data_IF_227052298198
#
_entry.id   IF_227052298198
#
_cell.length_a   1.000
_cell.length_b   1.000
_cell.length_c   1.000
_cell.angle_alpha   90.00
_cell.angle_beta   90.00
_cell.angle_gamma   90.00
#
_symmetry.space_group_name_H-M   'P 1'
#
loop_
_entity.id
_entity.type
_entity.pdbx_description
1 polymer ?
#
# COMPACT_ATOMS: atom_id res chain seq x y z
N UNK A 1 -22.22 8.90 48.30
CA UNK A 1 -21.01 9.85 48.42
C UNK A 1 -20.28 9.73 47.14
N UNK A 2 -20.87 9.50 45.65
CA UNK A 2 -21.55 11.25 45.37
C UNK A 2 -20.34 12.13 45.41
N UNK A 3 -19.57 12.11 44.01
CA UNK A 3 -19.78 13.48 43.33
C UNK A 3 -19.39 12.89 42.23
N UNK A 4 -20.40 13.76 40.97
CA UNK A 4 -19.92 13.95 39.37
C UNK A 4 -20.01 15.66 39.12
N UNK A 5 -18.56 16.58 38.51
CA UNK A 5 -18.75 17.15 38.12
C UNK A 5 -19.12 17.27 36.49
N UNK A 6 -20.21 17.69 36.20
CA UNK A 6 -19.95 18.56 34.84
C UNK A 6 -20.37 19.65 34.47
N UNK A 7 -19.72 20.25 33.58
CA UNK A 7 -19.93 22.24 33.62
C UNK A 7 -20.72 22.00 32.29
N UNK A 8 -22.01 22.97 32.54
CA UNK A 8 -22.36 23.20 31.69
C UNK A 8 -22.60 24.71 31.13
N UNK A 9 -21.79 25.27 29.88
CA UNK A 9 -21.99 26.57 29.61
C UNK A 9 -23.49 27.11 29.27
N UNK A 10 -23.99 28.07 29.79
CA UNK A 10 -25.01 28.82 29.25
C UNK A 10 -25.23 29.81 28.40
N UNK A 11 -26.12 29.49 27.34
CA UNK A 11 -26.88 30.61 26.53
C UNK A 11 -26.70 31.77 27.26
N UNK A 12 -26.51 33.18 26.64
CA UNK A 12 -27.24 34.41 26.50
C UNK A 12 -27.59 35.00 25.23
N UNK A 13 -28.99 35.05 25.18
CA UNK A 13 -29.17 35.76 24.21
C UNK A 13 -29.75 37.33 24.89
N UNK A 14 -29.71 38.48 23.52
CA UNK A 14 -29.82 39.66 23.92
C UNK A 14 -30.78 39.75 22.77
N UNK A 15 -32.32 39.88 23.43
CA UNK A 15 -33.63 40.64 22.59
C UNK A 15 -33.26 42.28 23.10
N UNK A 16 -33.10 42.64 21.56
CA UNK A 16 -34.12 44.30 21.52
C UNK A 16 -34.26 45.15 22.55
N UNK A 17 -33.82 46.46 22.50
CA UNK A 17 -34.60 47.46 22.72
C UNK A 17 -33.67 48.59 22.78
N UNK A 18 -33.51 49.41 21.62
CA UNK A 18 -33.52 50.64 21.21
C UNK A 18 -34.11 51.20 20.41
N UNK A 19 -35.41 52.38 21.00
CA UNK A 19 -36.31 53.02 19.89
C UNK A 19 -35.24 54.13 20.25
N UNK A 20 -35.44 54.63 18.91
CA UNK A 20 -35.36 55.97 18.34
C UNK A 20 -34.88 57.27 19.31
N UNK A 21 -33.85 58.26 18.61
CA UNK A 21 -34.64 59.76 18.68
C UNK A 21 -34.00 60.17 17.20
N UNK A 22 -35.02 60.51 16.67
CA UNK A 22 -35.25 61.26 15.13
C UNK A 22 -34.83 62.76 15.54
N UNK A 23 -33.59 62.84 15.16
CA UNK A 23 -33.28 64.47 14.80
C UNK A 23 -32.69 64.84 13.24
N UNK A 24 -34.00 65.30 12.47
CA UNK A 24 -33.54 66.17 11.36
C UNK A 24 -32.73 67.33 11.70
N UNK A 25 -31.94 67.82 10.70
CA UNK A 25 -31.51 68.61 9.90
C UNK A 25 -30.57 68.21 8.97
N UNK A 26 -30.71 69.06 7.77
CA UNK A 26 -30.40 68.77 6.87
C UNK A 26 -29.01 69.04 6.05
N UNK A 27 -28.19 68.38 5.01
CA UNK A 27 -26.90 68.26 4.98
C UNK A 27 -26.71 66.86 5.21
N UNK A 28 -27.13 65.82 5.53
CA UNK A 28 -26.36 64.55 5.99
C UNK A 28 -26.46 63.34 5.03
N UNK A 29 -26.69 63.63 3.78
CA UNK A 29 -26.53 62.36 2.97
C UNK A 29 -25.29 61.86 2.35
N UNK A 30 -24.65 62.46 2.34
CA UNK A 30 -23.14 62.28 1.86
C UNK A 30 -21.94 61.68 2.53
N UNK A 31 -22.51 62.32 4.64
CA UNK A 31 -21.52 62.05 5.09
C UNK A 31 -22.11 60.45 6.24
N UNK A 32 -23.00 60.39 5.76
CA UNK A 32 -23.73 58.83 6.81
C UNK A 32 -23.62 57.75 6.05
N UNK A 33 -23.76 57.78 4.34
CA UNK A 33 -23.39 57.43 3.60
C UNK A 33 -21.70 57.13 3.44
N UNK A 34 -20.75 57.49 3.20
CA UNK A 34 -19.62 57.23 3.69
C UNK A 34 -18.86 57.05 4.94
N UNK A 35 -19.55 57.48 5.92
CA UNK A 35 -19.03 56.46 7.63
C UNK A 35 -20.00 55.33 7.51
N UNK A 36 -20.74 54.47 6.95
CA UNK A 36 -21.77 53.17 6.55
C UNK A 36 -20.68 52.42 6.05
N UNK A 37 -20.48 52.62 4.78
CA UNK A 37 -19.04 51.86 3.91
C UNK A 37 -18.08 51.92 4.82
N UNK A 38 -17.02 53.06 5.22
CA UNK A 38 -15.68 52.65 6.01
C UNK A 38 -16.18 52.03 6.96
N UNK A 39 -17.07 52.13 8.05
CA UNK A 39 -17.16 50.91 8.87
C UNK A 39 -17.59 49.59 8.66
N UNK A 40 -18.42 49.17 7.70
CA UNK A 40 -18.32 48.09 6.18
C UNK A 40 -17.12 47.35 6.34
N UNK A 41 -16.07 48.15 5.46
CA UNK A 41 -14.83 47.81 5.11
C UNK A 41 -13.93 47.41 6.10
N UNK A 42 -14.04 48.13 7.10
CA UNK A 42 -13.04 48.02 8.85
C UNK A 42 -13.89 46.61 9.48
N UNK A 43 -15.01 46.62 9.51
CA UNK A 43 -15.68 44.94 9.71
C UNK A 43 -14.81 43.98 8.69
N UNK A 44 -15.07 44.17 7.25
CA UNK A 44 -15.22 43.03 6.64
C UNK A 44 -13.47 42.44 7.22
N UNK A 45 -12.71 43.58 6.68
CA UNK A 45 -11.26 43.59 7.36
C UNK A 45 -10.82 42.59 8.70
N UNK A 46 -11.80 43.23 9.40
CA UNK A 46 -11.61 42.20 10.78
C UNK A 46 -12.06 40.84 10.98
N UNK A 47 -13.32 40.71 10.03
CA UNK A 47 -13.80 39.38 9.61
C UNK A 47 -12.28 38.64 8.48
N UNK A 48 -11.94 38.92 7.83
CA UNK A 48 -10.75 38.21 6.81
C UNK A 48 -9.47 38.25 7.63
N UNK A 49 -9.13 39.03 8.89
CA UNK A 49 -7.87 38.69 9.83
C UNK A 49 -8.31 37.46 10.52
N UNK A 50 -9.46 37.93 11.05
CA UNK A 50 -9.40 36.35 11.94
C UNK A 50 -9.74 35.20 11.44
N UNK A 51 -10.57 35.11 10.35
CA UNK A 51 -10.20 33.97 9.23
C UNK A 51 -9.07 33.57 8.72
N UNK A 52 -8.13 34.08 8.37
CA UNK A 52 -6.57 34.29 8.15
C UNK A 52 -6.03 34.00 9.86
N UNK A 53 -6.32 34.11 10.69
CA UNK A 53 -5.53 33.80 12.15
C UNK A 53 -6.16 32.27 12.84
N UNK A 54 -7.24 31.82 12.10
CA UNK A 54 -7.74 30.81 12.77
C UNK A 54 -7.69 29.48 12.21
N UNK A 55 -7.83 28.36 12.66
CA UNK A 55 -7.58 27.16 12.24
C UNK A 55 -9.17 26.52 11.79
N UNK A 56 -9.74 26.49 10.37
CA UNK A 56 -10.75 25.50 10.33
C UNK A 56 -10.83 24.03 10.09
N UNK A 57 -12.07 23.73 10.83
CA UNK A 57 -12.42 22.25 10.53
C UNK A 57 -12.54 22.32 8.94
N UNK A 58 -12.97 21.07 8.19
CA UNK A 58 -13.10 20.49 6.81
C UNK A 58 -14.54 20.72 6.59
N UNK A 59 -15.82 20.92 7.83
CA UNK A 59 -16.35 21.49 7.43
C UNK A 59 -17.05 23.37 7.13
N UNK A 60 -16.19 23.80 8.19
CA UNK A 60 -15.95 25.53 8.51
C UNK A 60 -15.13 26.01 6.96
N UNK A 61 -14.49 24.95 6.62
CA UNK A 61 -13.51 25.39 5.25
C UNK A 61 -14.37 25.42 4.05
N UNK A 62 -15.21 24.51 3.89
CA UNK A 62 -15.79 24.80 2.59
C UNK A 62 -17.03 25.60 2.84
N UNK A 63 -17.46 26.29 3.57
CA UNK A 63 -18.68 27.42 4.12
C UNK A 63 -17.54 28.61 3.68
N UNK A 64 -16.54 28.61 4.37
CA UNK A 64 -15.67 29.74 4.28
C UNK A 64 -15.26 30.01 2.68
N UNK A 65 -14.71 28.92 1.88
CA UNK A 65 -15.14 28.96 0.39
C UNK A 65 -16.00 29.11 0.00
N UNK A 66 -17.37 28.92 0.20
CA UNK A 66 -18.42 29.15 -0.23
C UNK A 66 -18.95 30.31 -0.14
N UNK A 67 -18.78 31.17 0.85
CA UNK A 67 -19.01 32.51 1.36
C UNK A 67 -18.33 33.37 0.71
N UNK A 68 -16.97 33.20 0.87
CA UNK A 68 -15.72 33.93 0.12
C UNK A 68 -16.62 34.36 -1.08
N UNK A 69 -16.29 33.15 -1.87
CA UNK A 69 -16.51 33.09 -3.65
C UNK A 69 -17.81 34.22 -3.58
N UNK A 70 -18.86 34.12 -2.99
CA UNK A 70 -20.52 34.67 -3.39
C UNK A 70 -19.68 36.43 -2.72
N UNK A 71 -19.18 36.51 -1.86
CA UNK A 71 -18.34 38.32 -1.73
C UNK A 71 -18.18 38.75 -2.17
N UNK A 72 -17.37 38.36 -3.62
CA UNK A 72 -16.53 38.68 -4.69
C UNK A 72 -15.79 40.48 -4.13
N UNK A 73 -15.38 40.00 -3.00
CA UNK A 73 -14.12 40.96 -2.73
C UNK A 73 -13.30 41.53 -3.26
N UNK A 74 -12.62 42.57 -3.41
CA UNK A 74 -11.60 43.21 -4.43
C UNK A 74 -9.97 42.87 -3.68
N UNK A 75 -9.51 41.76 -3.83
CA UNK A 75 -7.92 41.87 -2.92
C UNK A 75 -7.72 40.81 -1.80
N UNK A 76 -8.49 40.88 -0.75
CA UNK A 76 -8.19 40.46 0.72
C UNK A 76 -8.60 39.06 0.67
N UNK A 77 -9.96 38.40 -0.42
CA UNK A 77 -9.90 37.09 -0.69
C UNK A 77 -8.95 36.24 -1.14
N UNK A 78 -7.51 36.77 -1.82
CA UNK A 78 -6.46 36.18 -2.68
C UNK A 78 -5.48 35.39 -0.85
N UNK A 79 -5.38 35.94 0.22
CA UNK A 79 -4.85 35.46 1.29
C UNK A 79 -5.20 34.65 2.04
N UNK A 80 -6.49 34.56 2.48
CA UNK A 80 -7.81 33.52 3.48
C UNK A 80 -8.18 32.66 2.13
N UNK A 81 -8.27 32.65 0.89
CA UNK A 81 -8.31 31.53 -0.15
C UNK A 81 -7.31 30.68 -0.71
N UNK A 82 -5.39 31.65 -0.13
CA UNK A 82 -4.72 30.86 -0.60
C UNK A 82 -4.27 29.67 0.42
N UNK A 83 -5.19 29.97 1.68
CA UNK A 83 -4.67 28.54 2.95
C UNK A 83 -5.64 27.26 1.77
N UNK A 84 -6.20 27.41 1.32
CA UNK A 84 -7.60 26.43 0.41
C UNK A 84 -7.09 25.52 -0.65
N UNK A 85 -6.75 26.88 -1.58
CA UNK A 85 -7.06 26.55 -3.00
C UNK A 85 -4.80 26.69 -2.86
N UNK A 86 -4.56 25.37 -3.76
CA UNK A 86 -3.53 24.97 -4.41
C UNK A 86 -3.44 25.78 -6.08
N UNK A 87 -2.14 26.59 -5.83
CA UNK A 87 -2.12 27.07 -7.15
C UNK A 87 -1.81 26.33 -8.52
N UNK A 88 -2.77 26.82 -9.68
CA UNK A 88 -2.50 25.51 -11.04
C UNK A 88 -0.91 24.78 -11.02
N UNK A 89 -0.17 25.70 -10.66
CA UNK A 89 1.13 25.35 -10.97
C UNK A 89 1.82 24.10 -9.56
N UNK A 90 0.99 23.87 -8.59
CA UNK A 90 1.54 23.36 -7.73
C UNK A 90 1.12 21.08 -7.57
N UNK A 91 0.66 21.35 -9.05
CA UNK A 91 0.13 19.95 -9.13
C UNK A 91 1.26 18.64 -9.26
N UNK A 92 2.67 19.53 -10.52
CA UNK A 92 3.97 18.95 -10.76
C UNK A 92 4.39 19.34 -9.63
N UNK A 93 4.43 20.25 -8.66
CA UNK A 93 4.79 20.30 -7.47
C UNK A 93 4.51 19.69 -5.94
N UNK A 94 3.21 18.78 -6.17
CA UNK A 94 2.53 17.82 -5.75
C UNK A 94 3.38 16.51 -5.91
N UNK A 95 3.76 15.99 -6.89
CA UNK A 95 4.02 14.88 -7.48
C UNK A 95 5.69 14.46 -6.62
N UNK A 96 6.70 15.92 -6.82
CA UNK A 96 7.77 15.84 -6.52
C UNK A 96 7.76 15.52 -4.93
N UNK A 97 6.80 16.53 -4.44
CA UNK A 97 6.82 16.65 -2.64
C UNK A 97 6.71 14.87 -2.19
N UNK A 98 5.63 14.45 -2.96
CA UNK A 98 5.33 13.20 -2.94
C UNK A 98 6.70 11.83 -2.92
N UNK A 99 7.39 12.33 -3.89
CA UNK A 99 8.57 11.53 -3.87
C UNK A 99 9.51 11.58 -2.89
N UNK A 100 9.32 12.78 -2.42
CA UNK A 100 10.34 13.37 -1.04
C UNK A 100 9.89 12.30 -0.14
N UNK A 101 8.18 12.50 0.41
CA UNK A 101 7.89 12.25 1.10
C UNK A 101 8.24 10.62 1.39
N UNK A 102 7.79 10.21 0.35
CA UNK A 102 8.38 8.26 0.54
C UNK A 102 9.87 8.04 0.37
N UNK A 103 10.39 8.56 -0.06
CA UNK A 103 12.28 8.53 -0.37
C UNK A 103 12.55 9.39 1.32
N UNK A 104 11.54 9.36 1.92
CA UNK A 104 12.49 9.89 2.97
C UNK A 104 11.65 9.06 4.25
N UNK A 105 11.14 8.31 3.94
CA UNK A 105 10.31 7.41 5.07
C UNK A 105 11.62 6.18 4.70
N UNK A 106 11.51 6.01 2.85
CA UNK A 106 12.12 4.97 3.36
C UNK A 106 13.36 4.83 3.57
N UNK A 107 14.53 6.41 3.60
CA UNK A 107 15.57 6.38 4.11
C UNK A 107 15.46 6.67 5.62
N UNK A 108 14.36 6.42 6.61
CA UNK A 108 14.68 6.72 8.13
C UNK A 108 15.17 6.19 8.83
N UNK A 109 16.14 6.36 9.50
CA UNK A 109 16.92 5.74 10.44
C UNK A 109 16.13 4.94 11.69
N UNK A 110 15.03 6.33 12.26
CA UNK A 110 14.38 5.71 13.28
C UNK A 110 13.42 4.87 13.04
N UNK A 111 13.06 3.63 13.62
CA UNK A 111 12.35 2.49 13.13
C UNK A 111 11.26 3.13 13.70
N UNK A 112 10.55 3.57 14.69
CA UNK A 112 9.05 4.26 15.35
C UNK A 112 8.68 5.01 13.72
N UNK A 113 9.33 6.02 13.89
CA UNK A 113 9.04 7.40 13.44
C UNK A 113 8.78 6.63 11.89
N UNK A 114 9.34 5.68 11.38
CA UNK A 114 9.46 5.26 10.09
C UNK A 114 8.18 4.92 9.65
N UNK A 115 7.70 3.64 10.84
CA UNK A 115 6.24 2.90 10.92
C UNK A 115 5.16 3.87 10.69
N UNK A 116 5.08 4.75 12.04
CA UNK A 116 4.05 5.94 12.11
C UNK A 116 3.71 6.81 10.94
N UNK A 117 5.02 7.14 10.32
CA UNK A 117 4.84 7.72 8.65
C UNK A 117 4.37 6.78 7.75
N UNK A 118 4.84 5.99 7.33
CA UNK A 118 4.38 4.82 7.09
C UNK A 118 2.60 4.48 6.91
N UNK A 119 2.16 4.40 8.36
CA UNK A 119 0.78 3.84 8.18
C UNK A 119 0.33 5.50 8.44
N UNK A 120 0.67 6.59 8.44
CA UNK A 120 -0.27 7.95 7.96
C UNK A 120 0.29 7.62 6.53
N UNK A 121 1.05 7.83 5.79
CA UNK A 121 0.57 7.86 4.33
C UNK A 121 -0.05 6.91 3.47
N UNK A 122 0.04 5.75 4.04
CA UNK A 122 -0.92 4.62 3.69
C UNK A 122 -2.62 5.12 3.67
N UNK A 123 -2.46 5.56 5.04
CA UNK A 123 -4.15 6.38 5.26
C UNK A 123 -4.14 7.44 4.44
N UNK A 124 -3.51 8.44 4.48
CA UNK A 124 -3.65 9.76 3.58
C UNK A 124 -3.73 9.66 2.11
N UNK A 125 -2.98 8.38 1.63
CA UNK A 125 -2.78 7.82 0.02
C UNK A 125 -4.37 6.96 -0.55
N UNK A 126 -4.83 6.36 0.85
CA UNK A 126 -5.92 5.74 0.52
C UNK A 126 -7.25 6.47 0.24
N UNK A 127 -7.02 7.33 1.31
CA UNK A 127 -8.32 8.72 1.33
C UNK A 127 -8.60 9.30 0.05
N UNK A 128 -7.74 9.60 -0.59
CA UNK A 128 -7.34 10.52 -1.92
C UNK A 128 -6.82 9.77 -3.16
N UNK A 129 -7.57 8.82 -3.56
CA UNK A 129 -7.17 7.74 -4.56
C UNK A 129 -6.92 8.27 -6.04
N UNK A 130 -7.87 9.20 -5.96
CA UNK A 130 -8.20 10.05 -7.25
C UNK A 130 -7.61 11.54 -7.63
N UNK A 131 -7.26 11.78 -6.27
CA UNK A 131 -6.17 13.16 -6.15
C UNK A 131 -4.90 13.24 -6.24
N UNK A 132 -4.61 12.14 -5.84
CA UNK A 132 -2.62 12.06 -5.59
C UNK A 132 -2.66 10.83 -6.67
N UNK A 133 -2.12 11.63 -7.80
CA UNK A 133 -1.71 10.50 -9.14
C UNK A 133 0.37 10.43 -8.47
N UNK A 134 0.03 9.53 -7.51
CA UNK A 134 1.39 8.66 -7.50
C UNK A 134 1.80 7.85 -8.48
N UNK A 135 2.72 8.39 -10.03
CA UNK A 135 2.94 7.82 -10.91
C UNK A 135 3.73 6.55 -10.84
N UNK A 136 2.94 5.08 -11.62
CA UNK A 136 3.47 4.32 -11.57
C UNK A 136 4.91 4.39 -11.60
N UNK A 137 5.18 5.10 -12.33
CA UNK A 137 6.81 5.40 -12.80
C UNK A 137 7.44 5.85 -11.26
N UNK A 138 6.85 6.25 -10.36
CA UNK A 138 7.43 7.02 -9.12
C UNK A 138 7.86 5.56 -8.03
N UNK A 139 6.78 4.65 -7.51
CA UNK A 139 6.89 3.71 -7.07
C UNK A 139 7.42 2.25 -7.53
N UNK A 140 7.68 2.09 -8.73
CA UNK A 140 8.41 1.25 -9.61
C UNK A 140 9.99 2.51 -9.45
N UNK A 141 10.19 3.01 -9.82
CA UNK A 141 11.70 3.74 -9.40
C UNK A 141 12.27 3.62 -7.53
N UNK A 142 11.21 3.79 -6.86
CA UNK A 142 11.48 2.92 -5.63
C UNK A 142 11.90 1.85 -4.95
N UNK A 143 10.56 0.57 -5.92
CA UNK A 143 11.31 -0.29 -5.82
C UNK A 143 12.53 -0.87 -6.67
N UNK A 144 12.60 -0.07 -7.46
CA UNK A 144 14.66 -0.77 -7.67
C UNK A 144 15.57 0.02 -6.97
N UNK A 145 15.25 0.92 -6.18
CA UNK A 145 16.46 1.95 -5.63
C UNK A 145 16.57 0.34 -3.96
N UNK A 146 15.43 0.16 -3.50
CA UNK A 146 14.99 -1.13 -2.36
C UNK A 146 15.16 -2.33 -3.10
N UNK A 147 15.62 -2.28 -4.48
CA UNK A 147 16.11 -3.70 -4.83
C UNK A 147 17.49 -3.70 -5.02
N UNK A 148 18.29 -2.34 -5.69
CA UNK A 148 19.27 -2.43 -5.52
C UNK A 148 20.29 -2.14 -4.12
N UNK A 149 20.02 -1.67 -3.40
CA UNK A 149 20.27 -1.81 -1.82
C UNK A 149 19.77 -3.05 -1.43
N UNK A 150 19.06 -3.66 -1.65
CA UNK A 150 19.33 -5.71 -1.02
C UNK A 150 20.28 -6.60 -1.61
N UNK A 151 20.18 -5.80 -2.97
CA UNK A 151 21.46 -6.51 -3.98
C UNK A 151 22.93 -6.17 -3.52
N UNK A 152 22.96 -5.23 -2.92
CA UNK A 152 24.39 -4.67 -2.08
C UNK A 152 24.50 -5.26 -0.66
N UNK A 153 23.39 -5.47 -0.11
CA UNK A 153 23.51 -5.64 1.23
C UNK A 153 23.64 -7.26 1.34
N UNK A 154 22.83 -7.68 0.48
CA UNK A 154 23.07 -9.43 0.32
C UNK A 154 24.04 -9.76 -0.26
N UNK A 155 24.65 -9.32 -1.04
CA UNK A 155 26.05 -9.32 -1.64
C UNK A 155 27.80 -9.34 -0.49
N UNK A 156 26.86 -8.30 0.18
CA UNK A 156 28.49 -7.88 1.45
C UNK A 156 28.28 -8.75 2.44
N UNK A 157 26.85 -9.16 2.57
CA UNK A 157 26.32 -10.46 3.63
C UNK A 157 27.36 -11.90 3.17
N UNK A 158 26.76 -11.97 2.03
CA UNK A 158 27.35 -13.24 1.70
C UNK A 158 28.83 -13.84 1.65
N UNK A 159 29.43 -12.18 1.55
CA UNK A 159 30.99 -11.66 1.38
C UNK A 159 31.66 -11.88 2.76
N UNK A 160 30.98 -11.49 3.47
CA UNK A 160 31.83 -10.81 4.90
C UNK A 160 32.21 -12.25 5.32
N UNK A 161 33.31 -11.55 5.90
CA UNK A 161 34.63 -12.18 6.68
C UNK A 161 34.23 -12.09 8.27
N UNK A 162 34.69 -13.29 9.52
CA UNK A 162 34.66 -13.09 10.53
C UNK A 162 35.24 -11.77 11.36
N UNK A 163 34.66 -10.83 11.64
CA UNK A 163 35.46 -9.47 11.91
C UNK A 163 35.28 -8.19 11.32
N UNK A 164 35.21 -8.30 9.91
CA UNK A 164 34.85 -6.74 9.34
C UNK A 164 33.56 -5.66 9.70
N UNK A 165 32.15 -6.27 9.83
CA UNK A 165 31.50 -5.48 10.25
C UNK A 165 30.04 -5.72 11.07
N UNK A 166 29.68 -5.32 11.78
CA UNK A 166 28.41 -5.60 13.16
C UNK A 166 27.38 -6.45 12.34
N UNK A 167 27.70 -7.79 12.43
CA UNK A 167 26.27 -8.57 12.14
C UNK A 167 25.08 -8.02 12.56
N UNK A 168 25.01 -7.41 13.49
CA UNK A 168 23.56 -7.05 13.87
C UNK A 168 23.20 -6.13 13.05
N UNK A 169 24.18 -4.82 13.04
CA UNK A 169 23.42 -3.69 11.53
C UNK A 169 23.24 -4.11 10.51
N UNK A 170 24.09 -5.13 9.82
CA UNK A 170 23.75 -5.32 8.16
C UNK A 170 22.10 -6.09 8.67
N UNK A 171 21.86 -7.12 9.54
CA UNK A 171 21.01 -7.56 9.56
C UNK A 171 19.77 -6.79 9.45
N UNK A 172 19.74 -5.57 10.44
CA UNK A 172 18.77 -4.58 10.60
C UNK A 172 18.59 -4.04 9.31
N UNK A 173 19.69 -3.69 8.44
CA UNK A 173 19.47 -3.22 7.12
C UNK A 173 18.67 -4.04 5.78
N UNK A 174 19.10 -5.42 6.63
CA UNK A 174 18.66 -6.08 5.49
C UNK A 174 17.13 -5.98 5.37
N UNK A 175 16.84 -6.04 7.03
CA UNK A 175 14.96 -6.56 7.29
C UNK A 175 14.50 -5.00 7.11
N UNK A 176 14.76 -3.54 7.01
CA UNK A 176 14.49 -2.48 6.97
C UNK A 176 14.09 -2.52 5.67
N UNK A 177 15.14 -3.05 4.76
CA UNK A 177 15.05 -2.70 3.16
C UNK A 177 13.96 -3.77 2.68
N UNK A 178 13.76 -4.96 3.40
CA UNK A 178 12.64 -6.00 3.14
C UNK A 178 11.15 -5.38 3.46
N UNK A 179 11.48 -4.76 4.73
CA UNK A 179 10.11 -4.21 4.90
C UNK A 179 9.79 -2.80 4.33
N UNK A 180 10.61 -1.75 3.77
CA UNK A 180 10.57 -1.18 3.11
C UNK A 180 10.37 -1.25 1.50
N UNK A 181 10.20 -2.44 0.83
CA UNK A 181 9.97 -3.49 -0.50
C UNK A 181 8.45 -3.55 -0.08
N UNK A 182 8.32 -4.27 1.35
CA UNK A 182 7.03 -4.98 1.46
C UNK A 182 5.74 -3.95 1.29
N UNK A 183 6.19 -2.66 1.97
CA UNK A 183 5.46 -1.42 1.79
C UNK A 183 5.45 -1.01 0.53
N UNK A 184 6.04 -0.66 -0.07
CA UNK A 184 5.66 -0.74 -1.63
C UNK A 184 4.74 -1.16 -2.36
N UNK A 185 5.13 -2.58 -2.09
CA UNK A 185 3.87 -3.72 -2.66
C UNK A 185 2.44 -3.50 -2.04
N UNK A 186 2.46 -3.08 -0.82
CA UNK A 186 1.31 -3.22 -0.12
C UNK A 186 0.34 -1.75 -1.04
N UNK A 187 1.38 -0.53 -0.95
CA UNK A 187 0.68 0.86 -1.88
C UNK A 187 0.27 -0.03 -3.30
N UNK A 188 1.16 -0.83 -4.19
CA UNK A 188 1.10 -1.21 -5.40
C UNK A 188 0.12 -1.68 -5.48
N UNK A 189 -0.24 -3.03 -4.49
CA UNK A 189 -1.51 -3.67 -4.47
C UNK A 189 -2.96 -2.93 -4.07
N UNK A 190 -3.04 -1.92 -3.35
CA UNK A 190 -4.27 -1.15 -3.09
C UNK A 190 -4.32 -0.04 -4.30
N UNK A 191 -3.48 -0.02 -5.52
CA UNK A 191 -3.51 0.91 -6.41
C UNK A 191 -4.20 0.47 -7.56
N UNK A 192 -3.74 -1.11 -7.56
CA UNK A 192 -4.11 -2.23 -8.45
C UNK A 192 -3.00 -2.01 -9.53
N UNK A 193 -1.78 -1.93 -9.18
CA UNK A 193 -0.46 -1.74 -10.72
C UNK A 193 0.66 -2.51 -10.08
N UNK A 194 0.26 -3.31 -9.03
CA UNK A 194 0.93 -4.89 -8.93
C UNK A 194 1.69 -5.73 -9.75
N UNK A 195 1.07 -6.04 -10.72
CA UNK A 195 1.29 -6.88 -11.82
C UNK A 195 2.30 -6.58 -12.40
N UNK A 196 3.23 -5.32 -12.69
CA UNK A 196 4.42 -5.18 -13.61
C UNK A 196 5.05 -5.91 -12.01
N UNK A 197 4.75 -5.50 -10.59
CA UNK A 197 5.99 -6.25 -9.24
C UNK A 197 5.85 -7.07 -9.58
N UNK A 198 5.21 -8.43 -10.19
CA UNK A 198 5.09 -9.87 -10.01
C UNK A 198 6.37 -10.02 -11.08
N UNK A 199 6.76 -9.92 -12.29
CA UNK A 199 7.48 -9.65 -13.09
C UNK A 199 8.77 -9.52 -12.59
N UNK A 200 8.79 -8.09 -11.98
CA UNK A 200 10.19 -7.37 -11.40
C UNK A 200 10.34 -8.70 -10.12
N UNK A 201 9.80 -9.08 -9.57
CA UNK A 201 9.99 -10.10 -8.38
C UNK A 201 10.72 -11.46 -8.83
N UNK A 202 9.98 -11.71 -9.46
CA UNK A 202 10.06 -13.19 -10.17
C UNK A 202 11.67 -13.20 -10.95
N UNK A 203 12.08 -11.96 -11.56
CA UNK A 203 13.48 -11.64 -12.01
C UNK A 203 14.41 -11.93 -11.45
N UNK A 204 14.31 -11.65 -10.25
CA UNK A 204 15.63 -11.34 -8.79
C UNK A 204 16.21 -12.33 -8.78
N UNK A 205 17.04 -13.36 -10.17
CA UNK A 205 17.40 -14.92 -9.48
C UNK A 205 18.54 -14.66 -8.90
N UNK A 206 19.55 -13.70 -9.29
CA UNK A 206 20.54 -13.36 -8.53
C UNK A 206 20.51 -12.92 -7.48
N UNK A 207 19.36 -11.97 -6.81
CA UNK A 207 19.27 -11.89 -5.30
C UNK A 207 18.94 -12.81 -4.95
N UNK A 208 18.16 -13.97 -5.28
CA UNK A 208 17.65 -15.36 -4.54
C UNK A 208 19.06 -16.51 -4.65
N UNK A 209 20.15 -16.28 -5.59
CA UNK A 209 21.33 -17.21 -5.08
C UNK A 209 21.82 -16.18 -4.23
N UNK A 210 21.85 -15.19 -3.67
CA UNK A 210 23.08 -14.71 -2.51
C UNK A 210 21.73 -15.49 -1.21
N UNK A 211 20.57 -14.62 -1.23
CA UNK A 211 19.71 -15.29 -0.36
C UNK A 211 20.22 -16.57 0.45
N UNK A 212 20.50 -17.12 -0.79
CA UNK A 212 20.50 -18.73 -0.07
C UNK A 212 21.59 -19.08 0.42
N UNK A 213 22.70 -18.32 0.40
CA UNK A 213 24.10 -18.00 0.89
C UNK A 213 24.25 -17.47 2.28
N UNK A 214 23.55 -17.06 2.84
CA UNK A 214 23.32 -16.03 4.01
C UNK A 214 22.35 -16.69 5.20
N UNK A 215 22.89 -16.56 6.23
CA UNK A 215 21.97 -17.46 6.85
C UNK A 215 20.51 -16.63 7.43
N UNK A 216 19.29 -17.78 7.30
CA UNK A 216 18.38 -17.39 7.32
C UNK A 216 17.87 -16.39 8.14
N UNK A 217 18.51 -16.09 9.75
CA UNK A 217 17.76 -15.00 10.29
C UNK A 217 18.14 -13.37 9.87
N UNK A 218 19.11 -13.41 8.71
CA UNK A 218 19.33 -12.18 8.18
C UNK A 218 18.16 -11.76 6.82
N UNK A 219 17.81 -13.06 6.50
CA UNK A 219 17.19 -12.66 5.23
C UNK A 219 15.34 -13.55 5.34
N UNK A 220 15.35 -13.80 6.17
CA UNK A 220 13.58 -14.22 5.75
C UNK A 220 12.38 -13.26 6.12
N UNK A 221 13.00 -11.83 6.53
CA UNK A 221 11.75 -10.75 5.48
C UNK A 221 12.30 -10.66 4.20
N UNK A 222 12.84 -10.75 3.67
CA UNK A 222 12.87 -11.05 2.30
C UNK A 222 11.46 -12.14 1.55
N UNK A 223 11.87 -13.16 2.33
CA UNK A 223 10.80 -14.73 1.88
C UNK A 223 9.19 -13.74 2.62
N UNK A 224 9.43 -12.90 3.12
CA UNK A 224 8.03 -12.69 3.46
C UNK A 224 6.80 -11.57 2.51
N UNK A 225 8.24 -10.69 1.58
CA UNK A 225 7.66 -10.35 0.56
C UNK A 225 6.65 -11.68 -0.47
N UNK A 226 7.82 -12.51 -0.70
CA UNK A 226 7.02 -13.23 -1.79
C UNK A 226 5.87 -14.24 -1.42
N UNK A 227 5.94 -14.15 0.38
CA UNK A 227 4.91 -14.79 1.09
C UNK A 227 3.76 -13.90 0.65
N UNK A 228 3.49 -12.52 0.66
CA UNK A 228 2.81 -11.63 0.90
C UNK A 228 1.98 -11.46 -0.49
N UNK A 229 3.26 -11.54 -1.81
CA UNK A 229 3.24 -11.87 -3.27
C UNK A 229 2.25 -12.80 -3.76
N UNK A 230 2.01 -14.28 -2.90
CA UNK A 230 1.37 -15.57 -3.18
C UNK A 230 -0.06 -15.03 -2.45
N UNK A 231 -0.44 -14.43 -1.33
CA UNK A 231 -1.64 -14.37 -0.83
C UNK A 231 -2.38 -13.42 -1.35
N UNK A 232 -1.65 -11.95 -2.40
CA UNK A 232 -2.11 -11.50 -3.22
C UNK A 232 -2.39 -12.33 -4.54
N UNK A 233 -1.68 -12.66 -4.60
CA UNK A 233 -2.19 -13.64 -6.42
C UNK A 233 -3.06 -14.86 -6.10
N UNK A 234 -3.20 -15.24 -4.64
CA UNK A 234 -4.25 -16.56 -4.94
C UNK A 234 -5.41 -16.05 -4.21
N UNK A 235 -5.54 -14.82 -3.78
CA UNK A 235 -6.69 -14.16 -3.62
C UNK A 235 -7.23 -12.83 -4.80
N UNK A 236 -6.49 -13.13 -5.52
CA UNK A 236 -6.89 -12.00 -7.19
C UNK A 236 -6.88 -10.82 -6.69
N UNK A 237 -5.98 -10.50 -5.63
CA UNK A 237 -5.74 -8.86 -5.70
C UNK A 237 -4.87 -8.71 -6.79
N UNK A 238 -4.32 -9.60 -7.23
CA UNK A 238 -3.31 -9.34 -8.46
C UNK A 238 -3.24 -10.60 -9.46
N UNK A 239 -3.68 -9.54 -10.56
CA UNK A 239 -3.73 -10.49 -11.67
C UNK A 239 -2.74 -10.49 -12.88
N UNK A 240 -1.92 -11.51 -13.09
CA UNK A 240 -1.38 -11.50 -14.11
C UNK A 240 -1.06 -13.33 -14.76
N UNK A 241 -0.63 -13.47 -16.19
CA UNK A 241 -0.52 -14.47 -16.84
C UNK A 241 -0.51 -15.42 -16.27
N UNK A 242 -0.27 -16.79 -16.64
CA UNK A 242 0.26 -18.17 -15.72
C UNK A 242 1.68 -18.16 -15.48
N UNK A 243 2.65 -17.76 -16.41
CA UNK A 243 4.05 -17.44 -16.77
C UNK A 243 4.48 -16.77 -15.32
N UNK A 244 3.77 -15.48 -15.52
CA UNK A 244 4.88 -14.48 -14.14
C UNK A 244 4.46 -15.46 -12.54
N UNK A 245 3.19 -16.17 -12.79
CA UNK A 245 2.95 -17.00 -11.37
C UNK A 245 3.97 -18.01 -11.34
N UNK A 246 3.87 -18.50 -12.24
CA UNK A 246 5.35 -19.83 -11.96
C UNK A 246 6.70 -18.99 -12.07
N UNK A 247 6.86 -18.20 -12.95
CA UNK A 247 8.32 -17.58 -12.65
C UNK A 247 8.43 -17.21 -11.39
N UNK A 248 7.47 -16.43 -10.34
CA UNK A 248 7.61 -16.42 -8.82
C UNK A 248 8.35 -17.61 -8.00
N UNK A 249 7.27 -18.58 -8.33
CA UNK A 249 7.48 -19.70 -7.45
C UNK A 249 8.68 -20.31 -7.70
N UNK A 250 9.37 -20.27 -9.16
CA UNK A 250 10.27 -20.91 -9.71
C UNK A 250 11.32 -20.32 -9.15
N UNK A 251 11.30 -18.78 -9.13
CA UNK A 251 12.53 -17.95 -8.61
C UNK A 251 13.17 -18.22 -6.68
N UNK A 252 11.45 -18.14 -6.33
CA UNK A 252 11.70 -17.57 -4.32
C UNK A 252 10.63 -18.85 -3.63
N UNK A 253 10.59 -20.08 -4.23
CA UNK A 253 9.69 -20.78 -3.62
C UNK A 253 10.45 -21.82 -2.62
N UNK A 254 11.77 -22.11 -3.05
CA UNK A 254 13.13 -22.47 -2.43
C UNK A 254 13.08 -21.93 -0.61
N UNK A 255 13.85 -20.56 -1.44
CA UNK A 255 13.71 -19.67 0.05
C UNK A 255 12.89 -19.30 0.57
N UNK A 256 11.41 -19.27 0.42
CA UNK A 256 10.14 -19.27 1.32
C UNK A 256 10.42 -20.71 2.21
N UNK A 257 10.80 -21.63 1.48
CA UNK A 257 10.28 -23.17 2.59
C UNK A 257 11.25 -23.22 3.37
N UNK A 258 12.82 -22.44 3.21
CA UNK A 258 13.88 -22.19 3.41
C UNK A 258 13.38 -21.52 5.06
N UNK A 259 13.01 -20.29 4.90
CA UNK A 259 12.60 -19.50 6.05
C UNK A 259 11.35 -19.45 6.50
N UNK A 260 10.67 -19.96 6.12
CA UNK A 260 9.39 -20.05 6.71
C UNK A 260 8.86 -20.17 8.23
N UNK A 261 9.91 -21.69 9.10
CA UNK A 261 9.89 -21.85 10.52
C UNK A 261 10.31 -20.25 11.02
N UNK A 262 11.37 -19.15 10.24
CA UNK A 262 12.02 -17.89 10.86
C UNK A 262 10.66 -17.30 10.62
N UNK A 263 9.95 -16.92 9.85
CA UNK A 263 8.78 -16.21 9.76
C UNK A 263 8.04 -16.05 10.61
N UNK A 264 7.35 -17.71 10.92
CA UNK A 264 6.19 -18.01 11.74
C UNK A 264 6.89 -17.92 13.32
N UNK A 265 8.05 -17.68 13.49
CA UNK A 265 9.28 -17.63 15.24
C UNK A 265 9.35 -16.40 15.44
N UNK A 266 9.49 -15.57 14.71
CA UNK A 266 9.85 -14.22 14.71
C UNK A 266 8.73 -12.99 15.03
N UNK A 267 7.12 -13.42 14.25
CA UNK A 267 6.50 -12.46 13.96
C UNK A 267 5.34 -13.03 14.92
N UNK A 268 4.47 -12.31 15.32
CA UNK A 268 3.16 -12.37 16.25
C UNK A 268 1.93 -12.20 15.64
N UNK A 269 2.44 -11.18 14.43
CA UNK A 269 1.42 -10.84 13.21
C UNK A 269 1.56 -11.83 12.02
N UNK A 270 2.16 -12.80 11.90
CA UNK A 270 2.50 -14.04 10.75
C UNK A 270 1.49 -14.71 10.40
N UNK A 271 -0.06 -14.67 10.13
CA UNK A 271 -0.56 -15.40 10.04
C UNK A 271 -0.57 -16.54 8.86
N UNK A 272 -0.13 -17.63 9.27
CA UNK A 272 0.25 -18.94 8.86
C UNK A 272 -0.65 -19.08 7.84
N UNK A 273 -2.09 -19.16 8.39
CA UNK A 273 -2.95 -19.58 7.33
C UNK A 273 -3.05 -19.29 6.39
N UNK A 274 -3.13 -17.68 6.47
CA UNK A 274 -3.68 -16.49 5.16
C UNK A 274 -2.51 -16.88 3.86
N UNK A 275 -1.28 -17.33 4.68
CA UNK A 275 0.34 -17.53 3.64
C UNK A 275 -0.22 -19.06 3.07
N UNK A 276 -0.81 -19.82 4.04
CA UNK A 276 -0.94 -21.30 3.37
C UNK A 276 -2.19 -21.76 2.27
N UNK A 277 -2.90 -21.05 2.52
CA UNK A 277 -4.13 -20.73 1.58
C UNK A 277 -3.64 -20.28 0.33
N UNK A 278 -3.11 -18.68 0.44
CA UNK A 278 -2.74 -18.01 -0.59
C UNK A 278 -1.96 -18.77 -1.83
N UNK A 279 -0.61 -19.44 -0.93
CA UNK A 279 0.30 -20.28 -1.46
C UNK A 279 -0.57 -21.03 -2.50
N UNK A 280 -1.14 -22.15 -1.66
CA UNK A 280 -1.95 -23.36 -2.34
C UNK A 280 -2.86 -22.66 -3.42
N UNK A 281 -3.63 -21.61 -3.05
CA UNK A 281 -4.52 -21.23 -4.36
C UNK A 281 -3.78 -20.72 -5.72
N UNK A 282 -2.41 -20.01 -5.24
CA UNK A 282 -1.42 -18.99 -6.43
C UNK A 282 -0.82 -21.07 -7.43
N UNK A 283 -0.45 -21.66 -6.95
CA UNK A 283 -0.14 -23.45 -7.12
C UNK A 283 -1.00 -23.73 -7.97
N UNK A 284 -2.47 -23.95 -7.10
CA UNK A 284 -3.69 -24.14 -8.43
C UNK A 284 -4.03 -23.24 -9.24
N UNK A 285 -3.79 -22.71 -9.64
CA UNK A 285 -3.82 -21.89 -11.07
C UNK A 285 -2.72 -22.19 -12.04
N UNK A 286 -1.44 -22.87 -11.36
CA UNK A 286 -0.53 -23.04 -12.67
C UNK A 286 -1.10 -24.70 -13.28
N UNK A 287 -0.59 -24.72 -14.44
CA UNK A 287 -0.74 -26.05 -15.14
C UNK A 287 -0.46 -27.38 -14.49
N UNK A 288 -0.89 -28.42 -14.82
CA UNK A 288 -0.90 -30.19 -13.84
C UNK A 288 0.37 -30.20 -13.64
N UNK A 289 1.43 -30.02 -15.20
CA UNK A 289 2.65 -30.18 -15.16
C UNK A 289 3.57 -29.80 -13.95
N UNK A 290 2.91 -27.79 -14.21
CA UNK A 290 4.03 -27.13 -12.93
C UNK A 290 3.33 -27.87 -11.91
N UNK A 291 1.73 -27.78 -11.35
CA UNK A 291 1.46 -28.26 -9.89
C UNK A 291 2.50 -29.62 -9.62
N UNK A 292 2.35 -30.77 -10.43
CA UNK A 292 3.26 -31.66 -9.82
C UNK A 292 4.71 -31.45 -9.66
N UNK A 293 5.32 -30.96 -10.40
CA UNK A 293 6.93 -30.59 -10.19
C UNK A 293 6.66 -29.63 -8.45
N UNK A 294 6.26 -28.85 -8.12
CA UNK A 294 5.91 -28.13 -7.08
C UNK A 294 6.01 -28.92 -5.79
N UNK A 295 4.52 -29.48 -5.96
CA UNK A 295 3.83 -30.56 -4.95
C UNK A 295 4.58 -31.55 -4.37
N UNK A 296 5.34 -32.25 -5.45
CA UNK A 296 6.67 -33.37 -5.32
C UNK A 296 7.65 -32.83 -4.19
N UNK A 297 8.21 -31.30 -4.60
CA UNK A 297 8.91 -30.90 -4.08
C UNK A 297 8.45 -30.70 -2.53
N UNK A 298 7.43 -29.91 -2.40
CA UNK A 298 7.28 -29.76 -1.11
C UNK A 298 6.80 -30.70 -0.56
N UNK A 299 6.03 -31.79 -0.90
CA UNK A 299 6.45 -33.16 -0.54
C UNK A 299 7.94 -33.89 0.18
N UNK A 300 8.84 -33.52 -0.61
CA UNK A 300 10.51 -33.67 0.58
C UNK A 300 10.30 -33.03 1.61
N UNK A 301 9.92 -31.40 1.51
CA UNK A 301 10.22 -30.32 2.28
C UNK A 301 9.50 -30.17 3.83
N UNK A 302 8.29 -31.08 3.71
CA UNK A 302 7.40 -31.40 4.27
C UNK A 302 7.60 -32.70 5.06
N UNK A 303 8.36 -33.21 4.84
CA UNK A 303 8.86 -34.53 5.43
C UNK A 303 10.03 -34.44 6.20
N UNK A 304 11.02 -33.52 5.71
CA UNK A 304 11.96 -33.14 6.32
C UNK A 304 11.85 -32.21 7.39
N UNK A 305 10.97 -30.84 7.16
CA UNK A 305 10.90 -30.17 7.59
C UNK A 305 9.60 -30.04 8.87
N UNK A 306 8.46 -30.65 8.72
CA UNK A 306 7.03 -30.49 9.51
C UNK A 306 6.65 -29.49 9.55
N UNK A 307 6.00 -28.76 10.86
CA UNK A 307 5.42 -27.26 10.56
C UNK A 307 6.75 -26.26 10.29
N UNK A 308 7.94 -26.29 10.28
CA UNK A 308 8.64 -25.25 9.52
C UNK A 308 8.52 -25.03 8.15
N UNK A 309 7.88 -25.88 7.54
CA UNK A 309 7.58 -25.29 5.67
C UNK A 309 6.39 -25.43 5.67
N UNK A 310 5.66 -24.41 5.03
CA UNK A 310 4.04 -24.24 4.74
C UNK A 310 3.35 -25.41 4.48
N UNK A 311 2.36 -25.34 4.88
CA UNK A 311 1.52 -26.82 4.85
C UNK A 311 0.19 -26.39 4.15
N UNK A 312 0.77 -26.87 2.18
CA UNK A 312 0.19 -26.75 1.24
C UNK A 312 -0.96 -28.34 0.80
N UNK A 313 -0.73 -28.72 1.94
CA UNK A 313 -1.61 -30.21 1.93
C UNK A 313 -3.20 -29.96 1.06
N UNK A 314 -3.89 -28.48 1.30
CA UNK A 314 -4.73 -28.12 0.03
C UNK A 314 -4.97 -28.76 -1.23
N UNK A 315 -3.35 -27.44 -1.30
CA UNK A 315 -3.35 -27.89 -3.05
C UNK A 315 -3.15 -29.50 -3.08
N UNK A 316 -2.17 -30.27 -2.58
CA UNK A 316 -2.05 -31.68 -3.10
C UNK A 316 -2.83 -32.43 -2.83
N UNK A 317 -3.49 -32.46 -2.11
CA UNK A 317 -5.23 -32.85 -2.37
C UNK A 317 -6.04 -32.90 -3.81
N UNK A 318 -6.09 -30.95 -4.12
CA UNK A 318 -6.52 -31.22 -5.09
C UNK A 318 -5.93 -31.34 -6.42
N UNK A 319 -4.88 -31.05 -6.40
CA UNK A 319 -3.69 -31.91 -7.70
C UNK A 319 -3.97 -34.14 -7.66
N UNK A 320 -4.04 -34.36 -6.51
CA UNK A 320 -4.37 -35.93 -6.66
C UNK A 320 -5.39 -35.99 -7.10
N UNK A 321 -6.07 -35.46 -6.80
CA UNK A 321 -7.23 -35.69 -7.55
C UNK A 321 -7.69 -35.62 -8.66
N UNK A 322 -7.32 -34.35 -9.01
CA UNK A 322 -7.22 -34.05 -10.32
C UNK A 322 -6.51 -35.58 -11.43
N UNK A 323 -4.92 -35.42 -11.05
CA UNK A 323 -4.05 -36.50 -11.35
C UNK A 323 -4.55 -38.09 -11.14
N UNK A 324 -4.97 -38.45 -10.42
CA UNK A 324 -5.05 -39.93 -10.48
C UNK A 324 -6.76 -40.17 -10.31
N UNK A 325 -7.25 -39.47 -9.30
CA UNK A 325 -8.75 -40.37 -9.79
C UNK A 325 -9.64 -39.56 -10.78
N UNK A 326 -9.54 -38.40 -11.39
CA UNK A 326 -10.59 -37.95 -12.44
C UNK A 326 -10.06 -38.32 -13.68
N UNK A 327 -8.83 -39.01 -13.99
CA UNK A 327 -8.16 -39.71 -15.12
C UNK A 327 -9.26 -40.95 -15.24
N UNK A 328 -9.70 -41.66 -14.39
CA UNK A 328 -10.23 -42.37 -14.25
C UNK A 328 -11.84 -42.75 -14.45
N UNK A 329 -12.05 -41.74 -14.35
CA UNK A 329 -13.67 -41.48 -14.66
C UNK A 329 -14.20 -41.04 -16.28
N UNK A 330 -13.06 -40.96 -16.98
CA UNK A 330 -13.47 -40.65 -18.54
C UNK A 330 -13.55 -41.92 -19.48
N UNK A 331 -14.42 -43.07 -19.75
CA UNK A 331 -14.02 -44.35 -20.23
C UNK A 331 -13.34 -43.73 -21.43
N UNK A 332 -12.60 -45.19 -21.76
CA UNK A 332 -11.75 -44.98 -23.12
C UNK A 332 -12.82 -45.15 -24.52
N UNK A 333 -13.54 -44.70 -24.52
CA UNK A 333 -14.35 -44.57 -25.98
C UNK A 333 -13.56 -43.87 -26.96
N UNK A 334 -12.43 -43.50 -27.21
CA UNK A 334 -11.85 -43.67 -28.48
C UNK A 334 -11.00 -44.05 -28.91
N UNK A 335 -10.79 -45.73 -28.69
CA UNK A 335 -9.73 -46.55 -29.06
C UNK A 335 -10.41 -47.80 -30.36
N UNK A 336 -11.35 -47.52 -30.43
CA UNK A 336 -12.27 -48.65 -31.15
C UNK A 336 -12.93 -48.18 -32.42
N UNK A 337 -12.43 -47.10 -33.46
CA UNK A 337 -13.01 -47.69 -34.74
C UNK A 337 -12.21 -47.30 -35.72
N UNK A 338 -11.99 -48.04 -36.39
CA UNK A 338 -11.40 -48.44 -37.77
C UNK A 338 -11.69 -50.31 -38.37
N UNK A 339 -13.10 -50.02 -38.76
CA UNK A 339 -13.69 -50.65 -39.51
C UNK A 339 -14.10 -49.85 -40.73
N UNK A 340 -12.99 -49.95 -41.94
CA UNK A 340 -13.68 -50.07 -43.12
C UNK A 340 -12.49 -51.28 -44.07
N UNK A 341 -13.03 -52.66 -44.12
CA UNK A 341 -13.91 -53.08 -45.38
C UNK A 341 -13.34 -53.73 -46.46
N UNK A 342 -12.97 -55.13 -46.63
CA UNK A 342 -12.60 -55.79 -47.98
C UNK A 342 -13.19 -55.31 -48.94
N UNK A 343 -12.51 -55.03 -50.03
CA UNK A 343 -13.42 -55.17 -51.72
C UNK A 343 -12.11 -55.54 -52.50
N UNK A 344 -11.81 -56.39 -52.85
CA UNK A 344 -11.44 -57.32 -54.30
C UNK A 344 -13.15 -57.39 -54.33
N UNK A 345 -13.45 -57.78 -55.86
CA UNK A 345 -12.48 -57.45 -57.22
C UNK A 345 -12.14 -56.76 -58.44
N UNK A 346 -12.05 -56.74 -59.54
CA UNK A 346 -11.68 -57.98 -60.76
C UNK A 346 -10.30 -57.50 -61.40
#
# INVERSE_FOLDING_TARGET
MSTSSSSSVAKSSPSSNLNLHEVEHEHGGVRQKVCVEFLFDAGVKSCLEFLEATPWSEDEEQTVVSVLRQLRLHDPETMVLQRVYAEPSTSTRADGVLVRLLSGVLQAKDEKARREMKALLARLLGEGIDQFDVTRETLFHLCHKCLNLLHLLLSEAANMDEGQRDRGALMGEIAREADNMQWLLEMLISRKMADEFVTLWADQKELASLHSKIPCMYRFEISRITARLCVALGQGQVLVYGDARSSVLQTWLEALYEDYGWMRRTSRAFDKRTVEDGLSETILTLSMAQQQVILLRWFDHFLNKGDDCPNIEKAFKVWWRRAFIRHHVVPEEHSQLQIAVCNYPT
#
